data_IF_210198715604
#
_entry.id   IF_210198715604
#
_cell.length_a   1.000
_cell.length_b   1.000
_cell.length_c   1.000
_cell.angle_alpha   90.00
_cell.angle_beta   90.00
_cell.angle_gamma   90.00
#
_symmetry.space_group_name_H-M   'P 1'
#
loop_
_entity.id
_entity.type
_entity.pdbx_description
1 polymer ?
#
# COMPACT_ATOMS: atom_id res chain seq x y z
N UNK A 1 6.95 23.33 7.48
CA UNK A 1 6.97 21.87 7.84
C UNK A 1 7.01 21.33 9.04
N UNK A 2 5.78 20.68 9.74
CA UNK A 2 5.73 21.02 10.82
C UNK A 2 6.59 19.73 11.27
N UNK A 3 6.35 19.10 12.67
CA UNK A 3 7.17 17.81 13.52
C UNK A 3 6.88 16.31 12.26
N UNK A 4 5.67 16.29 12.22
CA UNK A 4 4.70 15.23 12.19
C UNK A 4 4.85 14.86 10.72
N UNK A 5 4.72 15.77 9.63
CA UNK A 5 5.25 15.82 8.26
C UNK A 5 6.43 15.64 7.92
N UNK A 6 7.59 16.25 8.94
CA UNK A 6 9.05 15.92 8.76
C UNK A 6 9.83 14.24 9.06
N UNK A 7 8.88 13.93 10.05
CA UNK A 7 8.79 12.26 10.42
C UNK A 7 8.15 11.24 9.19
N UNK A 8 6.71 11.78 8.88
CA UNK A 8 6.68 10.90 7.75
C UNK A 8 7.53 11.31 6.14
N UNK A 9 8.28 12.24 5.87
CA UNK A 9 9.02 12.72 5.35
C UNK A 9 10.39 11.84 4.92
N UNK A 10 11.06 11.61 6.31
CA UNK A 10 12.00 10.83 6.58
C UNK A 10 11.51 9.09 6.29
N UNK A 11 10.82 9.31 6.36
CA UNK A 11 10.01 6.87 6.07
C UNK A 11 9.72 7.10 5.13
N UNK A 12 9.74 8.24 4.40
CA UNK A 12 9.56 7.69 2.84
C UNK A 12 10.93 7.91 1.79
N UNK A 13 11.60 8.91 2.24
CA UNK A 13 12.83 9.06 1.84
C UNK A 13 14.04 8.13 1.78
N UNK A 14 13.56 6.94 2.77
CA UNK A 14 14.32 5.90 3.09
C UNK A 14 13.80 4.40 2.12
N UNK A 15 12.49 4.70 1.80
CA UNK A 15 12.66 3.80 0.44
C UNK A 15 12.89 3.78 -0.60
N UNK A 16 13.55 2.78 -0.82
CA UNK A 16 14.82 1.81 -1.96
C UNK A 16 14.27 0.78 -2.49
N UNK A 17 14.05 0.90 -3.82
CA UNK A 17 13.78 -0.66 -4.65
C UNK A 17 15.03 -0.76 -5.64
N UNK A 18 15.55 -2.15 -5.47
CA UNK A 18 16.70 -1.88 -7.08
C UNK A 18 15.75 -2.38 -8.48
N UNK A 19 16.15 -1.56 -9.45
CA UNK A 19 15.90 -1.28 -10.33
C UNK A 19 15.25 -2.69 -11.41
N UNK A 20 15.80 -3.67 -11.27
CA UNK A 20 15.48 -4.84 -11.53
C UNK A 20 15.07 -6.32 -10.07
N UNK A 21 14.54 -7.34 -9.89
CA UNK A 21 14.25 -8.26 -9.28
C UNK A 21 15.14 -9.23 -9.77
N UNK A 22 14.52 -9.92 -10.80
CA UNK A 22 15.04 -10.88 -11.36
C UNK A 22 15.69 -11.09 -12.55
N UNK A 23 16.90 -10.84 -13.16
CA UNK A 23 17.54 -10.04 -14.75
C UNK A 23 18.43 -11.69 -14.95
N UNK A 24 17.66 -12.07 -15.92
CA UNK A 24 18.29 -13.71 -16.78
C UNK A 24 18.95 -12.67 -17.72
N UNK A 25 20.25 -12.54 -18.19
CA UNK A 25 20.92 -12.26 -18.93
C UNK A 25 21.78 -13.02 -19.54
N UNK A 26 22.14 -12.74 -21.43
CA UNK A 26 22.29 -13.63 -22.38
C UNK A 26 23.39 -13.20 -23.55
N UNK A 27 24.60 -12.53 -22.54
CA UNK A 27 25.48 -11.67 -23.13
C UNK A 27 24.93 -10.53 -23.99
N UNK A 28 25.92 -9.57 -24.32
CA UNK A 28 25.86 -8.37 -24.64
C UNK A 28 24.50 -7.45 -24.48
N UNK A 29 24.80 -7.08 -22.86
CA UNK A 29 23.57 -5.96 -22.51
C UNK A 29 21.75 -6.71 -22.62
N UNK A 30 21.77 -8.02 -23.83
CA UNK A 30 20.10 -8.66 -23.51
C UNK A 30 20.06 -9.12 -22.61
N UNK A 31 18.80 -9.18 -22.36
CA UNK A 31 18.35 -10.05 -21.01
C UNK A 31 16.48 -10.87 -21.76
N UNK A 32 16.13 -11.62 -21.02
CA UNK A 32 15.31 -12.44 -21.34
C UNK A 32 14.36 -11.62 -20.58
N UNK A 33 13.08 -11.11 -20.93
CA UNK A 33 12.04 -10.36 -20.80
C UNK A 33 10.51 -11.24 -19.67
N UNK A 34 10.46 -12.37 -20.51
CA UNK A 34 9.73 -13.25 -19.87
C UNK A 34 9.57 -14.69 -20.85
N UNK A 35 8.77 -15.69 -20.07
CA UNK A 35 8.87 -16.78 -21.17
C UNK A 35 7.50 -17.94 -20.41
N UNK A 36 6.33 -18.28 -21.15
CA UNK A 36 5.42 -18.76 -20.59
C UNK A 36 5.85 -20.23 -20.17
N UNK A 37 5.67 -20.87 -18.99
CA UNK A 37 6.08 -22.17 -18.44
C UNK A 37 4.70 -22.88 -18.59
N UNK A 38 4.92 -24.19 -18.78
CA UNK A 38 4.21 -25.05 -18.90
C UNK A 38 3.93 -26.19 -17.67
N UNK A 39 4.85 -26.40 -17.24
CA UNK A 39 5.00 -26.63 -15.46
C UNK A 39 4.56 -25.64 -14.80
N UNK A 40 3.36 -25.92 -14.17
CA UNK A 40 3.00 -25.07 -13.07
C UNK A 40 3.44 -25.58 -11.34
N UNK A 41 4.23 -26.81 -11.29
CA UNK A 41 5.12 -27.30 -10.36
C UNK A 41 6.14 -26.46 -9.94
N UNK A 42 6.60 -25.11 -10.97
CA UNK A 42 7.39 -24.39 -10.59
C UNK A 42 7.25 -22.98 -10.46
N UNK A 43 7.97 -22.01 -9.08
CA UNK A 43 7.15 -20.65 -9.33
C UNK A 43 7.81 -19.89 -10.90
N UNK A 44 7.07 -19.05 -11.12
CA UNK A 44 6.65 -18.44 -11.98
C UNK A 44 7.51 -17.61 -11.86
N UNK A 45 8.82 -17.09 -12.19
CA UNK A 45 9.47 -15.78 -11.63
C UNK A 45 9.58 -14.83 -12.90
N UNK A 46 9.02 -14.95 -13.80
CA UNK A 46 8.60 -14.28 -14.79
C UNK A 46 7.34 -13.35 -14.27
N UNK A 47 6.24 -14.02 -13.61
CA UNK A 47 5.27 -13.58 -13.13
C UNK A 47 5.78 -12.53 -12.44
N UNK A 48 6.40 -13.02 -11.12
CA UNK A 48 7.41 -12.38 -10.03
C UNK A 48 7.66 -11.13 -10.24
N UNK A 49 8.93 -11.26 -11.49
CA UNK A 49 9.05 -9.84 -11.80
C UNK A 49 8.00 -9.20 -12.60
N UNK A 50 7.42 -9.24 -13.11
CA UNK A 50 6.31 -8.60 -13.81
C UNK A 50 4.98 -7.91 -12.90
N UNK A 51 5.40 -8.34 -11.51
CA UNK A 51 4.22 -7.95 -10.49
C UNK A 51 5.29 -6.99 -9.31
N UNK A 52 6.52 -7.43 -9.78
CA UNK A 52 7.32 -6.42 -9.00
C UNK A 52 7.90 -5.31 -9.70
N UNK A 53 7.81 -5.53 -10.78
CA UNK A 53 8.11 -3.90 -12.04
C UNK A 53 7.04 -3.38 -11.55
N UNK A 54 6.03 -3.60 -11.77
CA UNK A 54 4.71 -2.95 -11.35
C UNK A 54 4.17 -2.50 -9.97
N UNK A 55 5.10 -3.20 -9.10
CA UNK A 55 5.36 -2.04 -7.58
C UNK A 55 6.10 -0.77 -7.40
N UNK A 56 7.81 -1.11 -8.33
CA UNK A 56 8.13 -0.41 -8.46
C UNK A 56 7.34 0.65 -9.33
N UNK A 57 6.81 0.86 -10.67
CA UNK A 57 5.81 1.91 -10.78
C UNK A 57 4.99 2.27 -10.19
N UNK A 58 4.34 1.79 -9.26
CA UNK A 58 3.28 1.86 -8.65
C UNK A 58 4.12 2.99 -7.29
N UNK A 59 4.95 2.50 -6.50
CA UNK A 59 6.29 2.64 -5.83
C UNK A 59 6.15 4.34 -5.96
N UNK A 60 7.07 4.77 -7.37
CA UNK A 60 6.99 5.81 -7.94
C UNK A 60 6.08 6.52 -7.91
N UNK A 61 5.07 6.19 -8.17
CA UNK A 61 3.62 7.34 -8.24
C UNK A 61 3.25 7.44 -6.78
N UNK A 62 3.09 7.12 -5.70
CA UNK A 62 2.86 6.85 -4.80
C UNK A 62 3.88 8.11 -3.59
N UNK A 63 5.16 7.79 -3.89
CA UNK A 63 6.03 8.93 -3.42
C UNK A 63 6.06 10.66 -4.14
N UNK A 64 5.69 10.23 -5.37
CA UNK A 64 5.27 11.86 -5.82
C UNK A 64 4.23 12.31 -5.23
N UNK A 65 2.85 11.34 -5.44
CA UNK A 65 1.83 12.13 -5.00
C UNK A 65 2.16 12.56 -3.11
N UNK A 66 3.23 11.57 -2.45
CA UNK A 66 3.10 12.14 -1.17
C UNK A 66 3.66 13.57 -1.52
N UNK A 67 5.05 13.83 -1.72
CA UNK A 67 5.88 14.83 -2.15
C UNK A 67 4.67 15.77 -2.49
N UNK A 68 4.14 15.85 -3.43
CA UNK A 68 3.10 17.03 -3.49
C UNK A 68 2.16 17.38 -2.83
N UNK A 69 1.57 16.44 -1.63
CA UNK A 69 0.97 16.59 -0.85
C UNK A 69 1.44 17.46 0.46
N UNK A 70 3.12 17.16 0.57
CA UNK A 70 4.09 17.83 1.94
C UNK A 70 3.94 18.80 1.24
N UNK A 71 4.28 19.14 -0.15
CA UNK A 71 4.62 20.89 -0.65
C UNK A 71 3.62 21.64 -0.10
N UNK A 72 2.22 20.80 -0.44
CA UNK A 72 0.71 21.83 0.21
C UNK A 72 0.70 22.48 1.90
N UNK A 73 1.90 21.46 2.63
CA UNK A 73 2.27 22.27 4.06
C UNK A 73 1.27 21.88 4.70
N UNK A 74 -0.10 20.49 4.54
CA UNK A 74 -1.02 20.50 4.98
C UNK A 74 -1.00 21.16 6.89
N UNK A 75 -1.74 21.68 7.55
CA UNK A 75 -1.94 21.99 8.66
C UNK A 75 -2.23 21.35 10.05
N UNK A 76 -1.29 21.04 11.21
CA UNK A 76 -0.45 19.84 12.12
C UNK A 76 -1.76 20.14 13.16
N UNK A 77 -1.90 21.55 13.01
CA UNK A 77 -3.26 21.89 13.99
C UNK A 77 -4.28 22.18 13.44
N UNK A 78 -5.37 21.62 14.41
CA UNK A 78 -6.75 22.26 13.79
C UNK A 78 -7.45 23.48 14.14
N UNK A 79 -6.52 24.63 14.26
CA UNK A 79 -6.40 25.54 14.87
C UNK A 79 -6.93 26.29 12.97
N UNK A 80 -8.44 26.64 12.97
CA UNK A 80 -8.82 27.00 11.74
C UNK A 80 -9.15 26.02 10.96
N UNK A 81 -8.86 25.04 10.93
CA UNK A 81 -9.67 23.85 10.37
C UNK A 81 -11.67 24.06 10.72
N UNK A 82 -12.15 24.05 9.40
CA UNK A 82 -13.53 23.54 9.25
C UNK A 82 -13.59 22.63 8.56
N UNK A 83 -14.50 21.30 9.33
CA UNK A 83 -15.01 20.51 8.44
C UNK A 83 -16.12 20.83 7.67
N UNK A 84 -16.82 21.73 7.22
CA UNK A 84 -17.82 22.04 6.57
C UNK A 84 -17.71 23.19 5.45
N UNK A 85 -16.75 24.02 5.47
CA UNK A 85 -15.61 24.88 4.44
C UNK A 85 -15.26 23.97 3.69
N UNK A 86 -15.73 24.17 2.00
CA UNK A 86 -15.20 23.24 1.07
C UNK A 86 -13.76 23.66 0.82
N UNK A 87 -12.87 22.50 0.72
CA UNK A 87 -11.58 22.45 0.10
C UNK A 87 -11.67 23.47 -0.87
N UNK A 88 -10.24 24.52 -0.74
CA UNK A 88 -9.75 25.37 -1.76
C UNK A 88 -8.12 25.69 -1.81
N UNK A 89 -7.57 25.99 -2.44
CA UNK A 89 -6.19 26.20 -2.73
C UNK A 89 -5.23 25.34 -2.10
N UNK A 90 -4.46 25.20 -1.57
CA UNK A 90 -3.19 24.02 -1.17
C UNK A 90 -4.36 22.67 -0.45
N UNK A 91 -5.49 22.96 0.72
CA UNK A 91 -5.73 21.89 0.67
C UNK A 91 -6.83 21.12 -0.03
N UNK A 92 -7.10 21.61 -1.05
CA UNK A 92 -8.23 21.02 -1.95
C UNK A 92 -6.66 20.10 -2.67
N UNK A 93 -5.54 21.09 -3.03
CA UNK A 93 -4.46 20.09 -3.88
C UNK A 93 -4.05 19.11 -3.39
N UNK A 94 -3.52 18.98 -1.53
CA UNK A 94 -3.39 18.00 -1.07
C UNK A 94 -4.18 16.60 -0.81
N UNK A 95 -5.50 17.20 -1.04
CA UNK A 95 -6.54 15.94 -1.64
C UNK A 95 -6.75 15.40 -2.18
N UNK A 96 -6.31 15.67 -3.64
CA UNK A 96 -6.20 15.21 -4.52
C UNK A 96 -5.24 14.09 -4.70
N UNK A 97 -3.89 14.88 -4.24
CA UNK A 97 -2.48 13.69 -4.16
C UNK A 97 -2.89 12.45 -2.93
N UNK A 98 -3.47 13.24 -1.67
CA UNK A 98 -3.77 11.86 -0.75
C UNK A 98 -4.34 10.97 -1.50
N UNK A 99 -5.46 11.26 -2.07
CA UNK A 99 -6.48 10.40 -2.56
C UNK A 99 -5.77 9.59 -3.46
N UNK A 100 -5.13 10.12 -4.34
CA UNK A 100 -4.10 9.18 -5.45
C UNK A 100 -2.75 8.31 -4.56
N UNK A 101 -2.58 8.59 -3.81
CA UNK A 101 -1.96 7.83 -2.76
C UNK A 101 -2.94 6.45 -2.11
N UNK A 102 -3.89 7.00 -1.48
CA UNK A 102 -5.48 6.09 -0.83
C UNK A 102 -4.97 4.84 -2.25
N UNK A 103 -5.60 5.37 -3.37
CA UNK A 103 -5.87 4.39 -4.21
C UNK A 103 -4.91 3.24 -4.56
N UNK A 104 -3.74 4.13 -4.82
CA UNK A 104 -2.59 2.98 -5.30
C UNK A 104 -2.08 2.24 -3.82
N UNK A 105 -1.75 2.63 -2.68
CA UNK A 105 -1.80 1.71 -1.81
C UNK A 105 -2.45 0.79 -1.62
N UNK A 106 -4.06 0.80 -2.16
CA UNK A 106 -4.45 -0.07 -2.15
C UNK A 106 -4.33 -1.20 -3.34
N UNK A 107 -4.00 -1.10 -4.15
CA UNK A 107 -3.07 -1.56 -5.43
C UNK A 107 -1.90 -2.40 -5.01
N UNK A 108 -1.42 -2.01 -4.08
CA UNK A 108 0.37 -2.63 -3.62
C UNK A 108 -0.21 -3.95 -2.86
N UNK A 109 -1.24 -3.60 -1.83
CA UNK A 109 -1.74 -4.98 -1.16
C UNK A 109 -2.40 -5.62 -2.39
N UNK A 110 -3.20 -5.32 -3.48
CA UNK A 110 -3.57 -6.69 -3.99
C UNK A 110 -2.26 -7.30 -4.84
N UNK A 111 -1.72 -6.43 -5.30
CA UNK A 111 -0.13 -6.67 -6.22
C UNK A 111 0.64 -7.99 -5.01
N UNK A 112 0.84 -7.60 -3.36
CA UNK A 112 1.45 -8.41 -3.00
C UNK A 112 0.32 -9.68 -2.42
N UNK A 113 -0.67 -9.76 -2.39
CA UNK A 113 -1.43 -10.73 -2.71
C UNK A 113 -1.31 -11.72 -3.85
N UNK A 114 -0.99 -10.81 -5.19
CA UNK A 114 -0.74 -11.77 -5.92
C UNK A 114 0.81 -12.23 -6.11
N UNK A 115 1.89 -11.60 -5.63
CA UNK A 115 3.36 -12.12 -5.56
C UNK A 115 2.59 -13.46 -4.41
N UNK A 116 2.40 -12.98 -3.66
CA UNK A 116 1.97 -14.22 -2.58
C UNK A 116 1.45 -15.53 -2.93
N UNK A 117 0.36 -15.47 -3.84
CA UNK A 117 -0.16 -16.13 -4.61
C UNK A 117 0.95 -17.06 -5.87
N UNK A 118 1.13 -16.81 -6.46
CA UNK A 118 2.78 -17.13 -7.06
C UNK A 118 3.54 -18.11 -6.50
N UNK A 119 3.94 -17.27 -5.57
CA UNK A 119 5.28 -17.32 -4.73
C UNK A 119 5.26 -18.99 -4.24
N UNK A 120 4.09 -18.82 -2.59
CA UNK A 120 3.72 -20.19 -2.33
C UNK A 120 2.45 -20.93 -3.51
N UNK A 121 2.41 -20.77 -4.59
CA UNK A 121 2.00 -21.40 -5.32
C UNK A 121 0.08 -22.40 -4.64
N UNK A 122 -0.66 -21.17 -4.06
CA UNK A 122 -1.74 -21.13 -3.91
C UNK A 122 -2.84 -21.30 -5.34
N UNK A 123 -2.67 -21.56 -6.52
CA UNK A 123 -3.42 -21.50 -7.81
C UNK A 123 -5.17 -20.78 -7.71
N UNK A 124 -4.65 -19.43 -6.82
CA UNK A 124 -5.82 -18.68 -7.13
C UNK A 124 -6.08 -18.11 -8.39
N UNK A 125 -7.26 -17.77 -8.77
CA UNK A 125 -7.42 -16.92 -9.96
C UNK A 125 -7.22 -15.56 -9.47
N UNK A 126 -6.52 -14.86 -10.11
CA UNK A 126 -5.66 -13.52 -10.00
C UNK A 126 -6.99 -12.26 -9.99
N UNK A 127 -8.40 -12.66 -10.76
CA UNK A 127 -9.56 -12.05 -10.83
C UNK A 127 -10.27 -12.33 -9.01
N UNK A 128 -10.07 -13.24 -8.49
CA UNK A 128 -11.09 -13.52 -7.42
C UNK A 128 -10.13 -13.52 -5.85
N UNK A 129 -8.66 -13.10 -6.35
CA UNK A 129 -7.90 -12.37 -5.11
C UNK A 129 -8.54 -11.17 -4.03
N UNK A 130 -9.38 -11.62 -3.07
CA UNK A 130 -9.87 -10.46 -2.26
C UNK A 130 -8.64 -10.57 -0.89
N UNK A 131 -7.95 -9.52 -0.82
CA UNK A 131 -6.45 -9.31 -0.07
C UNK A 131 -6.57 -9.91 1.85
N UNK A 132 -7.57 -9.67 2.19
CA UNK A 132 -7.72 -9.69 3.50
C UNK A 132 -8.48 -11.25 3.77
N UNK A 133 -9.04 -11.82 2.95
CA UNK A 133 -9.48 -12.88 2.68
C UNK A 133 -8.44 -13.96 1.92
N UNK A 134 -7.87 -13.58 1.31
CA UNK A 134 -6.40 -14.27 0.60
C UNK A 134 -5.33 -14.34 1.89
N UNK A 135 -4.76 -13.38 2.71
CA UNK A 135 -4.14 -13.51 3.60
C UNK A 135 -4.49 -14.21 5.00
N UNK A 136 -6.11 -14.33 5.29
CA UNK A 136 -6.65 -15.14 6.23
C UNK A 136 -6.60 -16.17 6.42
N UNK A 137 -6.75 -17.09 4.87
CA UNK A 137 -6.80 -18.14 4.43
C UNK A 137 -5.29 -18.66 4.41
N UNK A 138 -4.53 -17.77 4.36
CA UNK A 138 -2.99 -18.09 4.29
C UNK A 138 -2.36 -18.29 5.60
N UNK A 139 -3.32 -17.87 6.74
CA UNK A 139 -2.46 -17.83 7.95
C UNK A 139 -3.28 -18.72 8.85
N UNK A 140 -3.76 -19.51 8.15
CA UNK A 140 -4.63 -20.52 9.33
C UNK A 140 -4.23 -21.99 8.49
N UNK A 141 -4.00 -23.13 9.33
CA UNK A 141 -4.10 -24.56 9.03
C UNK A 141 -2.58 -24.61 9.28
N UNK A 142 -1.89 -26.12 8.83
CA UNK A 142 -1.00 -26.57 9.18
C UNK A 142 0.54 -26.17 8.31
N UNK A 143 -0.27 -25.74 7.39
CA UNK A 143 0.66 -24.75 6.17
C UNK A 143 0.61 -23.28 6.16
N UNK A 144 0.46 -22.82 7.43
CA UNK A 144 -0.17 -21.57 7.39
C UNK A 144 1.58 -20.49 7.15
N UNK A 145 1.24 -19.37 6.67
CA UNK A 145 2.34 -18.99 6.38
C UNK A 145 2.85 -17.55 7.10
N UNK A 146 3.94 -17.46 8.06
CA UNK A 146 3.92 -16.69 9.28
C UNK A 146 3.78 -15.12 8.62
N UNK A 147 4.15 -14.72 7.42
CA UNK A 147 3.84 -13.70 6.40
C UNK A 147 2.76 -13.16 6.55
N UNK A 148 1.76 -14.44 5.95
CA UNK A 148 0.32 -13.98 6.00
C UNK A 148 -0.30 -13.94 7.71
N UNK A 149 0.56 -14.24 8.36
CA UNK A 149 -0.18 -14.14 9.58
C UNK A 149 -0.22 -12.87 10.62
N UNK A 150 1.47 -12.14 9.87
CA UNK A 150 1.80 -10.85 10.47
C UNK A 150 0.74 -9.80 9.37
N UNK A 151 0.82 -9.99 8.11
CA UNK A 151 -0.52 -9.27 7.57
C UNK A 151 -1.65 -9.08 7.98
N UNK A 152 -2.36 -10.07 8.14
CA UNK A 152 -4.14 -10.80 8.70
C UNK A 152 -3.43 -9.98 9.66
N UNK A 153 -2.62 -10.01 10.95
CA UNK A 153 -2.97 -9.37 12.14
C UNK A 153 -3.57 -8.00 12.07
N UNK A 154 -2.19 -7.39 11.09
CA UNK A 154 -1.88 -5.42 10.82
C UNK A 154 -3.59 -5.58 10.25
N UNK A 155 -3.92 -5.98 9.47
CA UNK A 155 -5.50 -6.00 9.30
C UNK A 155 -6.32 -5.85 9.97
N UNK A 156 -5.79 -6.72 11.17
CA UNK A 156 -6.97 -6.91 12.29
C UNK A 156 -6.60 -5.84 13.58
N UNK A 157 -5.88 -5.09 13.22
CA UNK A 157 -5.55 -3.70 13.96
C UNK A 157 -6.86 -3.23 14.74
N UNK A 158 -6.86 -3.20 15.91
CA UNK A 158 -7.95 -1.99 16.37
C UNK A 158 -7.50 -0.61 16.08
N UNK A 159 -8.58 0.47 16.01
CA UNK A 159 -8.19 1.60 15.49
C UNK A 159 -7.81 3.07 16.77
N UNK A 160 -6.43 3.13 16.73
CA UNK A 160 -5.83 3.48 17.59
C UNK A 160 -4.78 4.56 17.26
N UNK A 161 -5.46 5.92 17.60
CA UNK A 161 -4.35 6.98 17.24
C UNK A 161 -3.80 7.21 18.93
N UNK A 162 -2.66 7.78 18.23
CA UNK A 162 -1.35 7.91 19.23
C UNK A 162 -1.05 9.30 18.77
N UNK A 163 0.54 9.90 19.89
CA UNK A 163 1.02 11.07 19.54
C UNK A 163 1.07 11.52 18.00
N UNK A 164 1.41 12.37 17.70
CA UNK A 164 1.84 12.94 16.43
C UNK A 164 3.42 12.49 16.01
N UNK A 165 4.15 12.64 16.40
CA UNK A 165 5.12 11.56 16.34
C UNK A 165 5.55 9.95 16.55
N UNK A 166 3.66 9.30 16.94
CA UNK A 166 4.23 7.44 16.88
C UNK A 166 3.54 7.57 15.72
N UNK A 167 3.29 5.93 15.22
CA UNK A 167 2.68 5.17 14.46
C UNK A 167 1.01 4.57 15.11
N UNK A 168 0.40 5.67 13.91
CA UNK A 168 -0.93 5.04 14.33
C UNK A 168 -1.55 3.70 14.02
N UNK A 169 -2.58 2.80 14.41
CA UNK A 169 -3.08 1.62 14.65
C UNK A 169 -4.64 1.67 13.67
N UNK A 170 -4.63 0.24 12.99
CA UNK A 170 -6.05 0.29 12.51
C UNK A 170 -5.78 0.78 11.20
N UNK A 171 -4.58 1.26 10.82
CA UNK A 171 -4.38 2.19 8.90
C UNK A 171 -5.12 1.56 8.21
N UNK A 172 -5.21 0.46 8.19
CA UNK A 172 -5.51 -0.50 6.71
C UNK A 172 -6.80 -0.54 6.65
N UNK A 173 -7.77 -0.37 8.00
CA UNK A 173 -9.11 -0.56 7.74
C UNK A 173 -9.08 1.12 7.46
N UNK A 174 -8.91 2.13 8.26
CA UNK A 174 -9.49 3.55 7.84
C UNK A 174 -8.99 4.01 6.59
N UNK A 175 -7.98 3.52 5.49
CA UNK A 175 -7.46 3.63 4.07
C UNK A 175 -8.49 3.01 3.53
N UNK A 176 -9.11 1.57 3.88
CA UNK A 176 -9.66 0.87 3.51
C UNK A 176 -11.24 1.61 3.27
N UNK A 177 -12.05 1.97 4.59
CA UNK A 177 -13.05 2.79 4.32
C UNK A 177 -13.31 4.19 3.41
N UNK A 178 -12.11 4.95 3.97
CA UNK A 178 -12.12 6.07 3.42
C UNK A 178 -11.91 5.94 1.32
N UNK A 179 -11.66 4.49 1.38
CA UNK A 179 -11.29 4.48 -0.35
C UNK A 179 -13.00 4.09 -0.62
N UNK A 180 -13.16 2.99 0.28
CA UNK A 180 -14.59 2.62 -0.10
C UNK A 180 -15.76 3.65 -0.07
N UNK A 181 -16.12 4.62 0.76
CA UNK A 181 -16.56 5.83 0.99
C UNK A 181 -16.56 6.16 -0.46
N UNK A 182 -15.43 6.84 -1.12
CA UNK A 182 -15.60 7.20 -2.50
C UNK A 182 -16.34 6.50 -3.66
N UNK A 183 -16.30 5.29 -3.21
CA UNK A 183 -16.88 4.20 -4.28
C UNK A 183 -18.06 4.05 -4.18
N UNK A 184 -18.48 3.98 -2.99
CA UNK A 184 -19.93 3.51 -2.78
C UNK A 184 -20.66 4.78 -1.70
N UNK A 185 -20.63 5.30 -1.72
CA UNK A 185 -21.38 6.91 -1.31
C UNK A 185 -20.99 7.96 -2.14
N UNK A 186 -19.77 8.26 -1.10
CA UNK A 186 -19.75 9.97 -1.68
C UNK A 186 -18.25 10.57 -1.05
N UNK A 187 -17.80 11.69 -1.59
CA UNK A 187 -16.17 11.75 -0.83
C UNK A 187 -16.41 12.45 0.16
N UNK A 188 -15.05 11.35 0.94
CA UNK A 188 -15.19 11.52 2.27
C UNK A 188 -14.16 13.02 1.94
N UNK A 189 -14.01 13.55 1.05
CA UNK A 189 -13.65 15.29 1.11
C UNK A 189 -14.77 16.16 1.30
N UNK A 190 -16.19 15.62 1.57
CA UNK A 190 -17.18 16.51 1.01
C UNK A 190 -17.71 16.02 2.51
N UNK A 191 -18.28 16.87 3.58
CA UNK A 191 -18.67 16.86 5.14
C UNK A 191 -20.13 16.71 4.38
N UNK A 192 -20.78 15.61 4.46
CA UNK A 192 -22.07 15.13 4.69
C UNK A 192 -23.00 14.89 6.15
N UNK A 193 -24.38 15.68 6.14
CA UNK A 193 -25.19 15.00 7.51
C UNK A 193 -26.69 14.82 6.30
N UNK A 194 -26.88 13.55 6.49
CA UNK A 194 -28.02 13.13 5.49
C UNK A 194 -28.61 11.99 5.87
N UNK A 195 -29.87 11.20 5.48
CA UNK A 195 -30.23 10.09 5.91
C UNK A 195 -29.30 9.14 5.14
N UNK A 196 -28.41 9.85 3.74
CA UNK A 196 -27.54 8.81 3.27
C UNK A 196 -26.37 8.76 4.02
N UNK A 197 -25.60 9.74 4.43
CA UNK A 197 -24.34 9.49 5.13
C UNK A 197 -24.29 10.68 6.30
N UNK A 198 -23.55 10.55 7.28
CA UNK A 198 -23.17 11.06 8.09
C UNK A 198 -21.90 11.11 8.72
N UNK A 199 -20.90 12.20 8.06
CA UNK A 199 -19.65 12.16 8.13
C UNK A 199 -19.31 13.53 7.95
N UNK A 200 -17.93 14.34 9.08
CA UNK A 200 -17.16 15.10 9.19
C UNK A 200 -16.08 15.04 8.09
N UNK A 201 -15.72 15.77 7.50
CA UNK A 201 -14.25 15.68 6.56
C UNK A 201 -13.44 15.65 7.52
N UNK A 202 -12.35 14.70 7.12
CA UNK A 202 -11.28 15.01 8.47
C UNK A 202 -10.15 15.60 7.93
N UNK A 203 -9.15 16.62 8.77
CA UNK A 203 -8.17 16.97 8.35
C UNK A 203 -6.75 16.36 7.59
N UNK A 204 -6.60 17.29 6.22
CA UNK A 204 -5.59 16.17 5.62
C UNK A 204 -4.51 15.78 5.89
N UNK A 205 -3.85 16.54 6.76
CA UNK A 205 -2.45 16.12 7.78
C UNK A 205 -3.33 14.44 8.67
N UNK A 206 -4.25 13.95 8.69
CA UNK A 206 -5.02 13.21 9.27
C UNK A 206 -5.13 12.15 8.24
N UNK A 207 -5.55 12.19 7.09
CA UNK A 207 -5.41 11.37 6.30
C UNK A 207 -4.06 10.95 5.07
N UNK A 208 -3.32 12.06 5.03
CA UNK A 208 -1.92 11.76 4.65
C UNK A 208 -0.80 10.72 5.44
N UNK A 209 -1.11 11.21 7.15
CA UNK A 209 -0.37 10.36 7.92
C UNK A 209 -0.85 8.98 7.74
N UNK A 210 -2.02 8.29 8.46
CA UNK A 210 -3.11 7.65 7.80
C UNK A 210 -2.80 6.33 6.37
N UNK A 211 -2.72 7.14 5.65
CA UNK A 211 -2.54 6.65 3.99
C UNK A 211 -0.80 6.44 3.96
N UNK A 212 0.78 7.31 4.52
CA UNK A 212 1.59 6.89 4.10
C UNK A 212 2.05 5.88 5.08
N UNK A 213 1.65 5.58 6.51
CA UNK A 213 1.61 4.57 7.12
C UNK A 213 1.36 3.30 7.05
N UNK A 214 0.06 3.23 6.38
CA UNK A 214 -0.54 1.97 5.70
C UNK A 214 0.64 1.52 4.75
N UNK A 215 1.03 2.44 3.46
CA UNK A 215 1.84 2.37 2.38
C UNK A 215 2.93 2.38 3.24
N UNK A 216 3.44 2.83 4.09
CA UNK A 216 4.67 2.29 4.49
C UNK A 216 4.76 0.36 5.28
N UNK A 217 3.38 0.26 5.85
CA UNK A 217 3.18 -1.12 6.03
C UNK A 217 3.25 -1.99 5.32
N UNK A 218 2.69 -1.82 3.78
CA UNK A 218 2.60 -2.66 2.64
C UNK A 218 4.07 -2.70 1.67
N UNK A 219 4.50 -1.96 1.72
CA UNK A 219 6.32 -1.69 1.14
C UNK A 219 7.05 -2.64 2.26
N UNK A 220 6.83 -2.56 3.67
CA UNK A 220 7.48 -3.62 4.44
C UNK A 220 7.25 -5.14 4.21
N UNK A 221 5.94 -5.49 4.10
CA UNK A 221 6.01 -6.52 3.71
C UNK A 221 6.04 -7.33 2.26
N UNK A 222 6.15 -6.39 1.45
CA UNK A 222 6.92 -6.25 0.27
C UNK A 222 8.09 -6.73 0.08
N UNK A 223 9.17 -5.79 0.56
CA UNK A 223 10.07 -6.28 1.07
C UNK A 223 10.80 -7.76 1.85
N UNK A 224 9.56 -7.93 2.80
CA UNK A 224 9.79 -9.37 3.52
C UNK A 224 9.46 -10.84 2.63
N UNK A 225 8.46 -10.19 1.37
CA UNK A 225 8.24 -11.20 0.73
C UNK A 225 9.57 -11.83 -0.57
N UNK A 226 9.85 -10.54 -0.46
CA UNK A 226 10.83 -10.60 -1.84
C UNK A 226 12.32 -10.97 -1.16
N UNK A 227 12.77 -10.91 0.08
CA UNK A 227 13.81 -11.74 0.75
C UNK A 227 13.67 -13.13 0.97
N UNK A 228 12.29 -13.35 0.81
CA UNK A 228 11.40 -15.09 0.97
C UNK A 228 11.87 -15.53 -0.25
N UNK A 229 11.77 -15.07 -1.55
CA UNK A 229 11.53 -15.51 -2.85
C UNK A 229 13.31 -15.39 -3.40
N UNK A 230 14.42 -14.78 -2.71
CA UNK A 230 15.98 -14.36 -2.68
C UNK A 230 16.13 -15.62 -2.51
N UNK A 231 16.17 -16.13 -1.25
CA UNK A 231 16.77 -16.78 -0.59
C UNK A 231 16.21 -18.71 -0.78
N UNK A 232 15.40 -18.24 -1.56
CA UNK A 232 14.53 -19.64 -2.73
C UNK A 232 15.29 -19.83 -3.36
N UNK A 233 15.34 -18.85 -4.21
CA UNK A 233 16.11 -18.81 -5.45
C UNK A 233 17.33 -19.24 -5.09
N UNK A 234 18.38 -18.52 -3.81
CA UNK A 234 19.83 -19.08 -4.10
C UNK A 234 19.98 -20.58 -3.44
N UNK A 235 18.95 -21.11 -2.44
CA UNK A 235 19.27 -22.14 -2.14
C UNK A 235 18.70 -23.51 -3.37
N UNK A 236 18.22 -23.22 -4.61
CA UNK A 236 18.10 -23.83 -5.33
C UNK A 236 19.31 -23.99 -6.72
N UNK A 237 20.24 -22.96 -6.34
CA UNK A 237 21.78 -22.93 -7.29
C UNK A 237 22.84 -23.70 -6.57
#
# INVERSE_FOLDING_TARGET
>A
MGPSLQMLKNKVDEISFHEYFVRIEFGDGRYIFGAIQKDKSKIDLFAINSIYETIVDLNNKIIYSFEKAVECNPSESLNGYDPFRKPIGNELTALYYIENMVFRTSVLWDLLAQMCNVFWQKEKDPHNIFVESFFHDCSQGKNAQQLAKDIYNYFSEEDKVKGDLENWYGNFDYVKEYRNKMTHRNSPNITAISNFDTYLRPPPIFVLKRATEDYLKAISFIKSILIEIENKILEQN
#
